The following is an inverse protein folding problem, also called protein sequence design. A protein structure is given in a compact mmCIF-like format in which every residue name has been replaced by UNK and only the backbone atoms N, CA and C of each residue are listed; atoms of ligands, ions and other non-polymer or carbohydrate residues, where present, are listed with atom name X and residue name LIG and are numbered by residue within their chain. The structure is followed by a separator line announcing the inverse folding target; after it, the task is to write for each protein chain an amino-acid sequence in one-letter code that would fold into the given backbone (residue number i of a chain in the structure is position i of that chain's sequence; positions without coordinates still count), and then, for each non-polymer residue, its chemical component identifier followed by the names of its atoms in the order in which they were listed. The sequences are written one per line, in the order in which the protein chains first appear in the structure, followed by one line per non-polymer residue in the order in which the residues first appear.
data_IF_358875261776
#
_entry.id   IF_358875261776
#
_cell.length_a   1.000
_cell.length_b   1.000
_cell.length_c   1.000
_cell.angle_alpha   90.00
_cell.angle_beta   90.00
_cell.angle_gamma   90.00
#
_symmetry.space_group_name_H-M   'P 1'
#
loop_
_entity.id
_entity.type
_entity.pdbx_description
1 polymer ?
#
# COMPACT_ATOMS: atom_id res chain seq x y z
N UNK A 1 15.61 37.86 -40.76
CA UNK A 1 14.99 38.42 -39.72
C UNK A 1 13.29 38.49 -39.90
N UNK A 2 12.92 38.02 -39.03
CA UNK A 2 13.04 37.93 -37.60
C UNK A 2 12.63 36.98 -36.67
N UNK A 3 12.94 36.90 -35.75
CA UNK A 3 12.72 35.19 -34.84
C UNK A 3 11.87 35.75 -33.73
N UNK A 4 10.48 34.90 -33.73
CA UNK A 4 9.96 34.81 -32.57
C UNK A 4 9.47 33.61 -31.93
N UNK A 5 11.07 33.03 -31.27
CA UNK A 5 10.51 31.96 -30.36
C UNK A 5 10.05 32.82 -29.16
N UNK A 6 9.16 32.57 -28.66
CA UNK A 6 8.57 32.36 -27.20
C UNK A 6 6.81 31.30 -27.27
N UNK A 7 6.45 30.64 -26.37
CA UNK A 7 7.42 30.31 -25.25
C UNK A 7 7.50 29.03 -24.89
N UNK A 8 8.07 28.32 -24.12
CA UNK A 8 7.84 26.97 -23.99
C UNK A 8 6.96 27.24 -22.26
N UNK A 9 6.33 27.24 -22.38
CA UNK A 9 5.06 26.55 -21.46
C UNK A 9 4.70 25.42 -21.52
N UNK A 10 5.83 24.39 -21.07
CA UNK A 10 5.97 23.59 -19.81
C UNK A 10 6.04 23.59 -18.96
N UNK A 11 4.93 23.78 -18.77
CA UNK A 11 3.76 23.93 -17.01
C UNK A 11 4.61 22.48 -16.39
N UNK A 12 5.63 22.68 -15.22
CA UNK A 12 5.97 22.17 -14.63
C UNK A 12 4.59 21.92 -13.18
N UNK A 13 3.69 21.12 -14.05
CA UNK A 13 2.65 20.54 -12.96
C UNK A 13 3.57 20.07 -12.61
N UNK A 14 4.25 19.54 -11.54
CA UNK A 14 4.76 18.28 -10.21
C UNK A 14 3.70 17.37 -10.87
N UNK A 15 4.24 16.28 -11.57
CA UNK A 15 3.79 15.08 -11.89
C UNK A 15 3.16 14.29 -10.54
N UNK A 16 2.36 14.54 -10.32
CA UNK A 16 1.42 14.24 -9.20
C UNK A 16 2.11 12.25 -8.79
N UNK A 17 3.28 12.33 -8.41
CA UNK A 17 3.88 10.95 -8.19
C UNK A 17 3.46 10.24 -7.62
N UNK A 18 2.49 8.64 -8.28
CA UNK A 18 1.22 8.27 -7.78
C UNK A 18 2.32 7.26 -7.07
N UNK A 19 2.07 6.96 -6.13
CA UNK A 19 2.51 5.80 -5.12
C UNK A 19 1.23 4.55 -5.19
N UNK A 20 2.17 3.53 -4.81
CA UNK A 20 1.32 2.36 -4.29
C UNK A 20 1.69 1.17 -3.25
N UNK A 21 0.61 0.71 -2.49
CA UNK A 21 1.01 -0.44 -1.75
C UNK A 21 0.10 -1.63 -2.13
N UNK A 22 0.65 -3.00 -2.49
CA UNK A 22 0.12 -4.39 -3.09
C UNK A 22 0.26 -5.08 -2.22
N UNK A 23 -0.79 -5.44 -1.50
CA UNK A 23 -1.19 -6.78 -1.21
C UNK A 23 -1.37 -7.99 -1.96
N UNK A 24 -0.26 -9.07 -1.73
CA UNK A 24 -0.75 -10.33 -2.46
C UNK A 24 -0.63 -11.70 -0.91
N UNK A 25 -1.77 -12.48 -1.01
CA UNK A 25 -1.94 -13.43 -0.42
C UNK A 25 -1.84 -15.29 -0.50
N UNK A 26 -0.52 -15.62 -0.49
CA UNK A 26 -0.10 -16.57 -0.79
C UNK A 26 -0.39 -17.74 -0.35
N UNK A 27 -0.93 -17.20 1.34
CA UNK A 27 -0.83 -18.41 2.48
C UNK A 27 -2.14 -19.11 2.17
N UNK A 28 -2.35 -20.28 2.94
CA UNK A 28 -3.77 -20.68 3.07
C UNK A 28 -4.76 -21.04 4.57
N UNK A 29 -4.43 -19.67 4.54
CA UNK A 29 -5.58 -18.33 5.64
C UNK A 29 -5.78 -17.23 4.58
N UNK A 30 -7.53 -16.77 5.38
CA UNK A 30 -7.60 -15.51 4.77
C UNK A 30 -7.08 -14.26 5.31
N UNK A 31 -6.87 -12.74 4.85
CA UNK A 31 -6.50 -11.82 5.72
C UNK A 31 -6.92 -11.11 5.23
N UNK A 32 -6.93 -9.94 5.97
CA UNK A 32 -7.86 -8.64 6.14
C UNK A 32 -6.66 -7.67 6.17
N UNK A 33 -6.75 -6.81 4.82
CA UNK A 33 -5.24 -5.89 4.55
C UNK A 33 -5.92 -4.18 5.05
N UNK A 34 -5.48 -3.17 6.42
CA UNK A 34 -5.78 -2.31 6.18
C UNK A 34 -5.01 -1.11 5.86
N UNK A 35 -5.11 -0.17 4.94
CA UNK A 35 -4.13 0.70 4.65
C UNK A 35 -4.74 1.98 4.84
N UNK A 36 -4.36 3.19 5.89
CA UNK A 36 -4.70 4.10 6.54
C UNK A 36 -3.56 5.55 5.80
N UNK A 37 -3.69 6.25 5.17
CA UNK A 37 -3.07 7.31 5.27
C UNK A 37 -3.84 8.79 5.28
N UNK A 38 -3.28 10.09 5.37
CA UNK A 38 -3.25 11.42 5.49
C UNK A 38 -2.99 12.14 4.28
N UNK A 39 -4.03 12.43 3.52
CA UNK A 39 -3.89 13.32 2.31
C UNK A 39 -5.12 14.20 2.23
N UNK A 40 -4.64 15.35 1.97
CA UNK A 40 -5.36 17.02 2.32
C UNK A 40 -5.86 17.35 3.36
N UNK A 41 -5.19 16.96 4.39
CA UNK A 41 -5.77 16.93 5.93
C UNK A 41 -6.70 16.40 6.30
N UNK A 42 -6.94 14.82 5.40
CA UNK A 42 -8.04 14.26 5.89
C UNK A 42 -7.68 12.81 5.46
N UNK A 43 -7.95 11.52 6.67
CA UNK A 43 -7.41 10.52 7.13
C UNK A 43 -8.29 9.69 5.72
N UNK A 44 -7.50 9.14 4.88
CA UNK A 44 -8.19 7.91 4.38
C UNK A 44 -7.76 6.49 4.38
N UNK A 45 -8.72 5.81 4.77
CA UNK A 45 -9.05 4.00 5.04
C UNK A 45 -8.93 3.29 3.82
N UNK A 46 -8.20 2.40 3.87
CA UNK A 46 -8.64 1.50 2.47
C UNK A 46 -9.04 -0.02 3.49
N UNK A 47 -9.34 -1.00 3.41
CA UNK A 47 -9.59 -2.19 3.90
C UNK A 47 -10.09 -3.22 2.61
N UNK A 48 -9.32 -4.43 2.48
CA UNK A 48 -9.51 -5.50 1.79
C UNK A 48 -9.53 -7.08 2.50
N UNK A 49 -10.34 -8.08 2.02
CA UNK A 49 -10.14 -8.93 2.79
C UNK A 49 -9.54 -9.78 1.46
N UNK A 50 -8.43 -10.29 1.27
CA UNK A 50 -7.90 -11.31 0.92
C UNK A 50 -8.03 -12.70 1.29
N UNK A 51 -8.94 -13.63 0.01
CA UNK A 51 -8.67 -14.85 0.01
C UNK A 51 -7.28 -15.38 -0.49
N UNK A 52 -6.70 -16.63 -0.22
CA UNK A 52 -5.86 -17.48 -1.03
C UNK A 52 -5.47 -16.65 -2.57
N UNK A 53 -4.55 -16.74 -3.07
CA UNK A 53 -3.73 -16.48 -4.31
C UNK A 53 -4.05 -15.15 -4.73
N UNK A 54 -5.13 -14.21 -3.88
CA UNK A 54 -5.47 -12.98 -4.20
C UNK A 54 -4.87 -12.06 -3.80
N UNK A 55 -4.28 -10.66 -5.04
CA UNK A 55 -3.88 -9.47 -4.65
C UNK A 55 -4.23 -8.59 -4.63
N UNK A 56 -4.30 -7.54 -3.93
CA UNK A 56 -4.85 -5.76 -4.20
C UNK A 56 -3.93 -4.91 -4.40
N UNK A 57 -3.93 -3.84 -4.92
CA UNK A 57 -3.21 -2.75 -5.38
C UNK A 57 -3.84 -1.62 -4.77
N UNK A 58 -3.14 -0.73 -3.66
CA UNK A 58 -3.99 0.53 -3.64
C UNK A 58 -2.96 1.78 -4.36
N UNK A 59 -3.41 2.52 -5.22
CA UNK A 59 -2.77 3.25 -5.45
C UNK A 59 -3.25 5.17 -4.82
N UNK A 60 -1.79 5.71 -4.64
CA UNK A 60 -2.67 7.05 -4.04
C UNK A 60 -1.50 8.26 -4.52
N UNK A 61 -2.01 9.35 -3.51
CA UNK A 61 -1.27 10.28 -4.08
C UNK A 61 0.49 10.40 -3.13
N UNK A 62 1.78 10.81 -4.38
CA UNK A 62 3.03 10.72 -3.85
C UNK A 62 2.72 11.95 -2.26
N UNK A 63 1.88 12.93 -2.05
CA UNK A 63 2.15 14.31 -1.16
C UNK A 63 1.55 13.26 -0.06
N UNK A 64 0.63 12.04 0.06
CA UNK A 64 -0.20 11.57 1.65
C UNK A 64 1.22 11.55 1.94
N UNK A 65 0.92 11.90 3.34
CA UNK A 65 1.84 11.05 4.62
C UNK A 65 0.47 10.53 5.57
N UNK A 66 1.41 9.91 6.95
CA UNK A 66 1.13 9.36 8.15
C UNK A 66 0.83 7.90 7.30
N UNK A 67 1.21 7.41 6.65
CA UNK A 67 1.10 6.06 5.70
C UNK A 67 1.32 4.92 6.56
N UNK A 68 0.17 4.12 6.54
CA UNK A 68 0.34 3.23 7.89
C UNK A 68 -0.79 1.82 7.42
N UNK A 69 -0.31 0.50 7.84
CA UNK A 69 -0.68 -0.92 7.31
C UNK A 69 -0.96 -1.73 8.28
N UNK A 70 -2.17 -2.58 8.18
CA UNK A 70 -1.96 -3.45 8.91
C UNK A 70 -2.40 -5.10 7.73
N UNK A 71 -1.98 -6.17 8.60
CA UNK A 71 -2.04 -7.48 8.14
C UNK A 71 -2.79 -8.17 9.31
N UNK A 72 -3.79 -8.41 8.88
CA UNK A 72 -4.52 -9.33 9.93
C UNK A 72 -4.88 -11.07 9.53
N UNK A 73 -4.59 -11.79 10.09
CA UNK A 73 -5.04 -13.24 9.76
C UNK A 73 -6.56 -13.76 10.02
N UNK A 74 -7.24 -13.60 9.20
CA UNK A 74 -8.78 -13.54 10.15
C UNK A 74 -9.18 -15.64 10.19
N UNK A 75 -8.33 -16.12 9.74
CA UNK A 75 -8.40 -17.99 9.62
C UNK A 75 -7.70 -18.22 11.19
N UNK A 76 -7.10 -17.27 11.61
CA UNK A 76 -6.48 -17.63 13.38
C UNK A 76 -7.58 -17.52 14.26
N UNK A 77 -7.80 -18.74 15.36
CA UNK A 77 -9.19 -18.59 16.47
C UNK A 77 -8.39 -17.42 16.82
N UNK A 78 -7.34 -17.57 17.68
CA UNK A 78 -6.88 -16.48 18.46
C UNK A 78 -6.84 -15.12 18.03
N UNK A 79 -7.41 -14.41 18.92
CA UNK A 79 -8.12 -12.69 18.58
C UNK A 79 -6.46 -12.31 18.36
N UNK A 80 -5.98 -12.45 19.31
CA UNK A 80 -4.46 -11.74 20.07
C UNK A 80 -3.13 -11.78 19.17
N UNK A 81 -3.60 -13.16 18.52
CA UNK A 81 -2.43 -14.18 16.95
C UNK A 81 -3.02 -12.97 15.56
N UNK A 82 -4.13 -12.89 15.67
CA UNK A 82 -4.15 -12.58 14.47
C UNK A 82 -3.63 -11.28 13.18
N UNK A 83 -2.81 -10.09 14.57
CA UNK A 83 -2.05 -9.36 13.47
C UNK A 83 -0.62 -10.49 12.91
N UNK A 84 -0.29 -9.96 11.70
CA UNK A 84 0.55 -10.78 11.31
C UNK A 84 1.63 -9.61 11.13
N UNK A 85 1.66 -8.31 10.84
CA UNK A 85 2.71 -7.42 10.40
C UNK A 85 1.42 -5.95 10.43
N UNK A 86 2.16 -4.99 11.33
CA UNK A 86 2.12 -3.27 11.37
C UNK A 86 3.36 -2.89 10.93
N UNK A 87 2.83 -1.79 9.69
CA UNK A 87 4.08 -0.87 9.72
C UNK A 87 3.56 0.64 9.21
N UNK A 88 4.41 1.80 9.87
CA UNK A 88 4.01 3.20 8.97
C UNK A 88 5.16 3.12 8.20
N UNK A 89 5.10 3.51 6.97
CA UNK A 89 5.97 3.77 5.87
C UNK A 89 5.96 5.23 5.35
N UNK A 90 7.07 5.69 5.55
CA UNK A 90 8.27 6.92 4.74
C UNK A 90 8.29 6.91 3.78
N UNK A 91 8.60 7.95 3.09
CA UNK A 91 9.52 7.75 1.55
C UNK A 91 8.70 7.57 0.68
N UNK A 92 9.14 7.53 -0.83
CA UNK A 92 8.70 7.87 -2.31
C UNK A 92 8.49 6.11 -2.82
N UNK A 93 8.88 5.60 -2.06
CA UNK A 93 9.28 4.01 -2.84
C UNK A 93 7.03 3.44 -2.69
N UNK A 94 7.78 2.48 -3.84
CA UNK A 94 5.81 1.73 -3.91
C UNK A 94 6.32 0.09 -3.20
N UNK A 95 5.21 -0.47 -2.05
CA UNK A 95 5.90 -1.54 -1.37
C UNK A 95 4.83 -2.49 -1.59
N UNK A 96 5.11 -3.49 -1.86
CA UNK A 96 4.82 -5.11 -1.91
C UNK A 96 4.81 -5.64 -0.68
N UNK A 97 3.77 -6.43 0.13
CA UNK A 97 3.92 -7.50 0.93
C UNK A 97 3.18 -8.40 0.41
N UNK A 98 3.99 -9.88 0.55
CA UNK A 98 3.63 -11.41 0.37
C UNK A 98 3.39 -11.89 1.35
N UNK A 99 1.78 -12.25 1.62
CA UNK A 99 1.59 -13.00 3.37
C UNK A 99 1.77 -14.65 2.44
N UNK A 100 2.51 -15.80 3.52
CA UNK A 100 2.68 -16.93 2.70
C UNK A 100 2.64 -17.88 4.29
N UNK A 101 2.79 -18.76 3.76
CA UNK A 101 2.60 -20.09 5.00
C UNK A 101 1.54 -21.05 5.54
N UNK A 102 1.40 -20.68 6.91
CA UNK A 102 0.40 -21.56 7.14
C UNK A 102 -0.78 -20.59 7.99
N UNK A 103 -2.10 -20.80 8.48
CA UNK A 103 -2.75 -20.05 9.72
C UNK A 103 -1.89 -19.74 10.97
N UNK A 104 -1.22 -20.83 11.52
CA UNK A 104 -0.59 -20.75 13.00
C UNK A 104 0.70 -20.35 12.76
N UNK A 105 1.36 -20.33 11.80
CA UNK A 105 2.73 -19.50 11.28
C UNK A 105 3.18 -18.60 10.26
N UNK A 106 2.15 -17.63 10.39
CA UNK A 106 1.56 -16.72 9.05
C UNK A 106 3.73 -16.36 8.88
N UNK A 107 3.92 -16.07 7.78
CA UNK A 107 5.38 -15.57 7.23
C UNK A 107 4.86 -14.14 6.15
N UNK A 108 5.68 -13.62 6.48
CA UNK A 108 5.24 -12.40 5.43
C UNK A 108 6.62 -11.32 4.86
N UNK A 109 7.04 -11.06 3.20
CA UNK A 109 7.99 -10.46 2.94
C UNK A 109 7.44 -9.46 2.38
N UNK A 110 8.34 -8.40 2.60
CA UNK A 110 8.19 -6.57 2.19
C UNK A 110 9.11 -6.59 1.36
N UNK A 111 8.44 -6.06 -0.29
CA UNK A 111 9.61 -5.69 -1.07
C UNK A 111 9.56 -4.59 -1.86
N UNK A 112 10.49 -3.69 -2.32
CA UNK A 112 10.55 -2.50 -2.88
C UNK A 112 10.09 -3.11 -4.44
N UNK A 113 9.08 -1.94 -4.82
CA UNK A 113 8.03 -2.00 -6.15
C UNK A 113 8.35 -0.76 -6.40
#
# INVERSE_FOLDING_TARGET
MIKTSNCCYCLNKSMDLLKFVRFTNKGFFTIQCILQYTLGGQTVTKDVILERRHTKKFVFHGNASNICLNIINLSNPDLFKRLIHHECISGLNNICFEVYNTTENPMIRRILC
#
